data_IF_052202043120
#
_entry.id   IF_052202043120
#
_cell.length_a   1.000
_cell.length_b   1.000
_cell.length_c   1.000
_cell.angle_alpha   90.00
_cell.angle_beta   90.00
_cell.angle_gamma   90.00
#
_symmetry.space_group_name_H-M   'P 1'
#
loop_
_entity.id
_entity.type
_entity.pdbx_description
1 polymer ?
#
# COMPACT_ATOMS: atom_id res chain seq x y z
N UNK A 1 49.82 -14.60 16.97
CA UNK A 1 48.33 -13.77 17.39
C UNK A 1 47.62 -13.62 16.22
N UNK A 2 46.98 -14.59 16.47
CA UNK A 2 45.82 -14.97 15.65
C UNK A 2 44.39 -14.23 16.09
N UNK A 3 43.67 -13.63 15.46
CA UNK A 3 41.99 -12.89 15.40
C UNK A 3 40.97 -14.08 14.59
N UNK A 4 39.95 -14.16 15.93
CA UNK A 4 39.10 -15.52 15.24
C UNK A 4 38.29 -14.64 14.28
N UNK A 5 37.72 -15.64 13.28
CA UNK A 5 37.15 -15.07 12.69
C UNK A 5 35.56 -15.32 13.17
N UNK A 6 34.45 -14.77 12.97
CA UNK A 6 33.38 -14.75 13.55
C UNK A 6 32.53 -15.81 12.56
N UNK A 7 31.77 -16.55 13.08
CA UNK A 7 30.53 -17.62 12.36
C UNK A 7 29.48 -16.65 12.28
N UNK A 8 29.12 -16.95 10.76
CA UNK A 8 27.77 -16.37 10.23
C UNK A 8 26.78 -17.33 10.21
N UNK A 9 25.87 -17.16 11.16
CA UNK A 9 24.37 -17.32 11.04
C UNK A 9 23.78 -17.90 9.51
N UNK A 10 24.26 -18.34 9.02
CA UNK A 10 23.05 -19.22 8.31
C UNK A 10 21.45 -19.50 8.26
N UNK A 11 20.54 -18.95 8.37
CA UNK A 11 19.19 -19.43 8.61
C UNK A 11 18.94 -20.27 7.43
N UNK A 12 18.69 -21.60 7.96
CA UNK A 12 18.10 -22.78 6.51
C UNK A 12 16.97 -22.38 6.42
N UNK A 13 16.24 -21.73 5.69
CA UNK A 13 14.95 -21.32 4.59
C UNK A 13 14.45 -22.70 3.58
N UNK A 14 14.73 -23.99 4.44
CA UNK A 14 14.09 -24.91 3.28
C UNK A 14 12.99 -25.06 3.60
N UNK A 15 11.87 -24.80 2.71
CA UNK A 15 10.26 -25.04 3.01
C UNK A 15 9.83 -26.52 3.52
N UNK A 16 9.10 -26.89 4.35
CA UNK A 16 8.97 -28.31 5.37
C UNK A 16 7.35 -28.32 3.94
N UNK A 17 8.22 -29.17 3.44
CA UNK A 17 6.81 -30.07 2.52
C UNK A 17 5.92 -30.79 3.65
N UNK A 18 4.04 -30.42 3.71
CA UNK A 18 3.31 -30.35 4.45
C UNK A 18 2.51 -31.40 3.87
N UNK A 19 2.62 -32.65 3.36
CA UNK A 19 1.47 -33.61 2.43
C UNK A 19 0.24 -33.17 3.38
N UNK A 20 -0.77 -33.24 2.58
CA UNK A 20 -2.42 -33.28 2.77
C UNK A 20 -2.75 -34.42 2.66
N UNK A 21 -2.74 -34.88 3.81
CA UNK A 21 -3.85 -36.44 3.83
C UNK A 21 -4.69 -36.37 4.24
N UNK A 22 -6.10 -36.25 3.11
CA UNK A 22 -7.53 -36.20 3.68
C UNK A 22 -7.72 -37.60 4.56
N UNK A 23 -7.84 -37.47 5.53
CA UNK A 23 -8.28 -38.57 6.36
C UNK A 23 -10.38 -38.69 6.13
N UNK A 24 -10.45 -39.31 6.27
CA UNK A 24 -12.80 -39.39 6.14
C UNK A 24 -12.91 -38.78 6.85
N UNK A 25 -14.04 -37.71 7.16
CA UNK A 25 -14.75 -37.08 8.15
C UNK A 25 -15.82 -38.14 8.42
N UNK A 26 -15.47 -39.00 9.82
CA UNK A 26 -16.35 -39.60 10.52
C UNK A 26 -17.07 -38.38 11.55
N UNK A 27 -18.23 -38.17 11.49
CA UNK A 27 -18.96 -36.99 12.24
C UNK A 27 -19.43 -38.30 13.37
N UNK A 28 -18.66 -37.78 14.26
CA UNK A 28 -19.21 -37.38 15.90
C UNK A 28 -19.85 -35.98 15.94
N UNK A 29 -21.46 -35.83 16.45
CA UNK A 29 -21.93 -34.76 16.91
C UNK A 29 -21.05 -33.69 18.06
N UNK A 30 -20.36 -32.39 18.12
CA UNK A 30 -19.90 -32.09 19.18
C UNK A 30 -21.26 -31.88 20.24
N UNK A 31 -20.92 -32.16 21.44
CA UNK A 31 -21.51 -32.44 22.61
C UNK A 31 -21.72 -30.80 23.50
N UNK A 32 -21.26 -30.08 23.27
CA UNK A 32 -20.93 -28.61 23.29
C UNK A 32 -20.65 -27.45 22.38
N UNK A 33 -21.82 -26.21 22.18
CA UNK A 33 -21.70 -25.19 21.51
C UNK A 33 -20.16 -24.82 21.45
N UNK A 34 -19.74 -24.33 20.50
CA UNK A 34 -18.09 -23.26 20.35
C UNK A 34 -18.86 -22.28 20.87
N UNK A 35 -17.28 -22.23 21.38
CA UNK A 35 -16.55 -20.61 22.29
C UNK A 35 -17.67 -19.59 21.81
N UNK A 36 -16.94 -19.47 20.58
CA UNK A 36 -17.55 -17.83 19.57
C UNK A 36 -17.86 -18.54 18.32
N UNK A 37 -18.71 -17.47 17.88
CA UNK A 37 -19.68 -17.51 16.65
C UNK A 37 -18.46 -17.59 15.20
N UNK A 38 -17.70 -16.14 16.02
CA UNK A 38 -16.13 -15.95 14.90
C UNK A 38 -15.37 -15.51 15.74
N UNK A 39 -13.96 -16.03 15.04
CA UNK A 39 -12.72 -15.90 15.87
C UNK A 39 -11.72 -15.01 14.72
N UNK A 40 -11.73 -13.16 14.69
CA UNK A 40 -10.57 -12.72 13.65
C UNK A 40 -9.53 -12.46 14.12
N UNK A 41 -8.78 -12.76 13.14
CA UNK A 41 -7.02 -12.66 13.02
C UNK A 41 -6.64 -11.22 12.72
N UNK A 42 -6.01 -10.26 13.77
CA UNK A 42 -5.54 -9.09 13.40
C UNK A 42 -6.39 -8.02 13.56
N UNK A 43 -6.21 -7.18 14.39
CA UNK A 43 -7.23 -6.07 14.73
C UNK A 43 -6.27 -4.97 14.07
N UNK A 44 -6.39 -4.75 12.95
CA UNK A 44 -5.95 -4.32 11.89
C UNK A 44 -7.41 -3.53 11.26
N UNK A 45 -7.29 -2.24 9.80
CA UNK A 45 -8.73 -1.81 9.73
C UNK A 45 -9.84 -3.13 9.14
N UNK A 46 -9.31 -3.86 8.45
CA UNK A 46 -10.92 -4.83 8.03
C UNK A 46 -10.95 -5.39 9.15
N UNK A 47 -10.24 -5.91 10.15
CA UNK A 47 -10.17 -6.91 11.22
C UNK A 47 -11.45 -6.17 12.43
N UNK A 48 -11.35 -5.04 12.67
CA UNK A 48 -11.74 -3.90 13.78
C UNK A 48 -13.10 -3.67 12.95
N UNK A 49 -13.12 -3.95 11.52
CA UNK A 49 -14.52 -3.33 10.87
C UNK A 49 -15.37 -4.70 10.79
N UNK A 50 -14.83 -5.98 10.62
CA UNK A 50 -15.40 -7.18 10.62
C UNK A 50 -16.06 -7.31 12.24
N UNK A 51 -14.98 -7.47 13.19
CA UNK A 51 -15.37 -7.47 14.38
C UNK A 51 -16.31 -6.99 14.99
N UNK A 52 -16.74 -5.54 14.62
CA UNK A 52 -17.67 -4.59 14.73
C UNK A 52 -19.14 -4.83 14.19
N UNK A 53 -18.88 -5.34 12.80
CA UNK A 53 -19.99 -5.53 12.33
C UNK A 53 -20.87 -6.86 12.72
N UNK A 54 -20.17 -7.68 13.30
CA UNK A 54 -20.05 -9.09 13.29
C UNK A 54 -21.12 -9.17 14.72
N UNK A 55 -20.50 -8.76 15.24
CA UNK A 55 -21.36 -8.44 17.02
C UNK A 55 -22.27 -7.95 16.92
N UNK A 56 -23.09 -6.38 15.99
CA UNK A 56 -23.76 -5.76 16.09
C UNK A 56 -24.63 -6.22 15.36
N UNK A 57 -24.65 -7.29 14.97
CA UNK A 57 -25.26 -8.43 14.52
C UNK A 57 -25.86 -9.18 15.32
N UNK A 58 -25.69 -9.89 16.69
CA UNK A 58 -25.16 -10.30 17.76
C UNK A 58 -24.18 -11.90 17.40
N UNK A 59 -23.60 -11.82 16.87
CA UNK A 59 -22.43 -12.68 16.72
C UNK A 59 -21.42 -12.65 17.86
N UNK A 60 -21.40 -13.32 18.48
CA UNK A 60 -19.80 -13.56 19.68
C UNK A 60 -18.79 -13.39 18.90
N UNK A 61 -18.14 -12.58 18.87
CA UNK A 61 -16.88 -12.73 17.89
C UNK A 61 -15.45 -12.07 18.90
N UNK A 62 -14.75 -13.02 18.84
CA UNK A 62 -13.44 -12.89 19.29
C UNK A 62 -12.55 -12.29 18.54
N UNK A 63 -11.95 -11.17 18.61
CA UNK A 63 -10.95 -10.52 17.87
C UNK A 63 -9.72 -10.22 17.99
N UNK A 64 -8.38 -11.25 17.78
CA UNK A 64 -7.59 -11.76 18.61
C UNK A 64 -6.37 -10.43 17.84
N UNK A 65 -5.19 -10.00 18.40
CA UNK A 65 -4.49 -9.37 18.19
C UNK A 65 -2.76 -9.69 18.96
N UNK A 66 -2.05 -9.90 17.72
CA UNK A 66 -0.81 -10.55 18.32
C UNK A 66 -0.06 -9.25 18.92
N UNK A 67 -0.24 -7.94 18.57
CA UNK A 67 0.35 -6.69 19.41
C UNK A 67 -0.22 -6.34 20.61
N UNK A 68 0.56 -5.09 21.23
CA UNK A 68 0.10 -4.69 22.46
C UNK A 68 -0.66 -3.49 22.02
N UNK A 69 -1.25 -2.98 20.82
CA UNK A 69 -2.19 -2.06 20.62
C UNK A 69 -3.07 -2.65 18.98
N UNK A 70 -4.16 -2.43 18.92
CA UNK A 70 -4.58 -2.80 17.75
C UNK A 70 -4.36 -1.34 16.96
N UNK A 71 -4.21 -1.68 15.59
CA UNK A 71 -4.71 -0.32 14.68
C UNK A 71 -3.23 0.11 14.05
N UNK A 72 -2.16 -0.45 14.87
CA UNK A 72 -0.93 -0.04 14.51
C UNK A 72 -0.68 0.52 13.17
N UNK A 73 -0.86 0.40 11.78
CA UNK A 73 -0.85 0.62 10.47
C UNK A 73 -1.99 2.07 10.95
N UNK A 74 -3.07 1.95 11.35
CA UNK A 74 -3.90 3.20 10.79
C UNK A 74 -2.79 4.47 11.40
N UNK A 75 -2.88 3.95 12.38
CA UNK A 75 -1.40 5.15 13.01
C UNK A 75 -0.57 5.84 12.51
N UNK A 76 0.18 4.93 11.71
CA UNK A 76 1.19 5.30 10.58
C UNK A 76 0.86 5.74 9.47
N UNK A 77 -0.10 5.55 9.33
CA UNK A 77 -0.96 5.83 7.55
C UNK A 77 -0.66 7.75 7.23
N UNK A 78 -1.01 7.93 5.97
CA UNK A 78 -0.87 9.05 5.87
C UNK A 78 0.02 10.84 6.58
N UNK A 79 0.74 9.78 7.22
CA UNK A 79 1.82 10.89 7.60
C UNK A 79 1.31 11.07 8.88
N UNK A 80 0.76 10.14 9.86
CA UNK A 80 -0.04 10.32 11.18
C UNK A 80 -1.06 10.80 11.23
N UNK A 81 -1.96 11.06 9.80
CA UNK A 81 -3.62 11.60 9.61
C UNK A 81 -3.83 10.72 9.29
N UNK A 82 -4.09 9.47 8.80
CA UNK A 82 -5.15 8.23 8.29
C UNK A 82 -5.21 8.66 7.06
N UNK A 83 -5.53 8.11 6.22
CA UNK A 83 -5.67 8.79 4.77
C UNK A 83 -7.34 7.66 4.58
N UNK A 84 -8.41 7.90 4.93
CA UNK A 84 -9.58 6.99 5.42
C UNK A 84 -10.12 6.34 3.72
N UNK A 85 -9.89 7.47 3.21
CA UNK A 85 -10.68 6.84 1.66
C UNK A 85 -10.76 7.75 0.54
N UNK A 86 -10.62 7.55 -0.38
CA UNK A 86 -11.03 8.57 -1.43
C UNK A 86 -11.85 8.94 -1.85
N UNK A 87 -11.86 10.35 -2.33
CA UNK A 87 -13.50 11.09 -2.95
C UNK A 87 -13.81 10.53 -4.43
N UNK A 88 -14.01 9.18 -4.50
CA UNK A 88 -14.23 8.91 -5.86
C UNK A 88 -15.21 7.83 -5.73
N UNK A 89 -16.29 7.43 -6.70
CA UNK A 89 -17.40 6.13 -6.48
C UNK A 89 -16.36 4.84 -6.60
N UNK A 90 -17.87 3.68 -6.54
CA UNK A 90 -16.66 2.35 -6.35
C UNK A 90 -16.27 2.30 -7.81
N UNK A 91 -15.99 2.85 -9.13
CA UNK A 91 -15.80 2.08 -9.98
C UNK A 91 -14.33 3.39 -10.15
N UNK A 92 -14.20 4.41 -9.71
CA UNK A 92 -12.64 4.76 -9.07
C UNK A 92 -11.77 3.68 -8.30
N UNK A 93 -12.43 3.79 -7.39
CA UNK A 93 -11.88 2.46 -5.58
C UNK A 93 -11.22 1.45 -7.16
N UNK A 94 -12.33 0.68 -7.67
CA UNK A 94 -12.07 -0.38 -8.59
C UNK A 94 -10.77 -0.65 -9.22
N UNK A 95 -10.94 0.83 -10.34
CA UNK A 95 -9.91 0.95 -11.27
C UNK A 95 -8.58 1.37 -10.25
N UNK A 96 -8.32 1.65 -8.79
CA UNK A 96 -7.02 1.85 -8.98
C UNK A 96 -6.50 0.55 -8.43
N UNK A 97 -7.49 -0.94 -8.10
CA UNK A 97 -6.58 -1.96 -7.85
C UNK A 97 -6.20 -3.09 -9.39
N UNK A 98 -6.56 -2.17 -10.65
CA UNK A 98 -6.30 -2.31 -11.89
C UNK A 98 -6.97 -3.67 -11.87
N UNK A 99 -6.30 -4.71 -12.39
CA UNK A 99 -7.21 -6.44 -13.05
C UNK A 99 -7.68 -7.09 -11.76
N UNK A 100 -7.25 -6.65 -10.75
CA UNK A 100 -8.03 -7.68 -9.40
C UNK A 100 -8.57 -6.54 -8.73
N UNK A 101 -8.97 -5.03 -9.51
CA UNK A 101 -10.34 -4.43 -8.67
C UNK A 101 -11.85 -5.04 -8.85
N UNK A 102 -11.81 -5.67 -10.28
CA UNK A 102 -13.29 -6.48 -10.34
C UNK A 102 -13.56 -7.60 -9.25
N UNK A 103 -12.49 -7.92 -7.66
CA UNK A 103 -13.17 -8.19 -6.82
C UNK A 103 -13.65 -7.66 -6.00
N UNK A 104 -13.55 -6.69 -6.12
CA UNK A 104 -14.46 -5.74 -5.00
C UNK A 104 -15.76 -5.09 -5.25
N UNK A 105 -16.11 -5.44 -6.25
CA UNK A 105 -17.88 -4.97 -6.83
C UNK A 105 -18.68 -5.23 -5.27
N UNK A 106 -18.77 -6.26 -4.73
CA UNK A 106 -19.57 -6.68 -4.07
C UNK A 106 -19.09 -6.33 -2.99
N UNK A 107 -17.98 -6.09 -2.07
CA UNK A 107 -17.29 -5.15 -1.18
C UNK A 107 -17.93 -4.26 -0.91
N UNK A 108 -17.51 -3.32 -2.25
CA UNK A 108 -17.69 -1.60 -2.13
C UNK A 108 -19.52 -1.23 -2.46
N UNK A 109 -20.31 -2.27 -3.20
CA UNK A 109 -21.46 -2.24 -2.92
C UNK A 109 -22.44 -2.21 -1.63
N UNK A 110 -21.54 -3.48 -0.74
CA UNK A 110 -21.60 -3.30 0.41
C UNK A 110 -21.19 -2.05 1.39
N UNK A 111 -20.31 -1.63 1.21
CA UNK A 111 -19.89 -0.54 1.84
C UNK A 111 -18.84 0.54 1.23
N UNK A 112 -19.59 1.59 0.67
CA UNK A 112 -19.02 1.97 -0.56
C UNK A 112 -17.93 3.61 0.23
N UNK A 113 -17.41 4.12 -0.65
CA UNK A 113 -16.50 5.20 0.32
C UNK A 113 -17.10 6.03 1.06
N UNK A 114 -18.57 6.62 0.28
CA UNK A 114 -19.54 7.11 0.78
C UNK A 114 -19.45 6.94 2.40
N UNK A 115 -20.04 5.58 2.53
CA UNK A 115 -20.25 5.25 3.99
C UNK A 115 -18.98 4.90 4.40
N UNK A 116 -18.38 5.17 4.23
CA UNK A 116 -17.08 5.38 5.41
C UNK A 116 -16.68 6.82 6.07
N UNK A 117 -16.99 7.68 4.93
CA UNK A 117 -17.17 9.09 5.04
C UNK A 117 -18.03 9.11 6.64
N UNK A 118 -19.51 9.00 5.98
CA UNK A 118 -20.55 8.53 7.04
C UNK A 118 -20.33 7.60 8.02
N UNK A 119 -19.62 6.56 8.01
CA UNK A 119 -19.42 6.11 9.14
C UNK A 119 -18.39 6.93 10.32
N UNK A 120 -16.98 7.09 9.80
CA UNK A 120 -16.53 8.31 10.74
C UNK A 120 -17.43 9.62 11.06
N UNK A 121 -17.91 9.87 10.35
CA UNK A 121 -18.76 11.16 10.41
C UNK A 121 -19.82 11.23 11.96
N UNK A 122 -20.45 9.81 11.76
CA UNK A 122 -21.60 9.32 13.06
C UNK A 122 -20.50 8.74 14.17
N UNK A 123 -19.18 8.35 13.73
CA UNK A 123 -18.19 8.17 15.09
C UNK A 123 -18.32 9.27 15.66
N UNK A 124 -17.78 10.41 14.84
CA UNK A 124 -17.77 11.43 15.55
C UNK A 124 -16.28 12.29 15.30
N UNK A 125 -16.16 12.00 14.27
CA UNK A 125 -14.71 11.89 13.02
C UNK A 125 -15.48 12.52 11.82
N UNK A 126 -15.58 13.92 11.76
CA UNK A 126 -16.28 14.69 10.53
C UNK A 126 -14.35 14.64 9.80
N UNK A 127 -14.56 14.97 8.46
CA UNK A 127 -13.91 14.37 7.26
C UNK A 127 -13.37 15.49 6.23
N UNK A 128 -12.73 15.96 5.76
CA UNK A 128 -12.21 16.57 4.72
C UNK A 128 -11.91 16.09 3.48
N UNK A 129 -11.93 16.78 2.13
CA UNK A 129 -11.62 16.23 1.04
C UNK A 129 -10.24 17.14 0.78
N UNK A 130 -8.91 16.76 0.56
CA UNK A 130 -7.80 17.72 -0.20
C UNK A 130 -7.80 17.34 -1.58
N UNK A 131 -7.48 18.68 -2.08
CA UNK A 131 -7.21 18.70 -4.12
C UNK A 131 -6.89 17.59 -4.69
N UNK A 132 -6.14 16.35 -4.25
CA UNK A 132 -6.13 15.94 -5.13
C UNK A 132 -6.89 13.98 -4.07
N UNK A 133 -7.80 14.68 -4.04
CA UNK A 133 -9.60 13.31 -4.17
C UNK A 133 -8.96 12.73 -2.34
N UNK A 134 -7.66 12.69 -1.69
CA UNK A 134 -7.58 12.30 -0.22
C UNK A 134 -8.75 12.57 0.86
N UNK A 135 -8.98 11.56 1.47
CA UNK A 135 -10.00 12.13 2.73
C UNK A 135 -9.24 11.38 3.89
N UNK A 136 -9.11 12.83 4.79
CA UNK A 136 -8.61 12.77 5.69
C UNK A 136 -9.64 13.26 6.94
N UNK A 137 -9.25 12.83 8.33
CA UNK A 137 -10.04 13.26 9.24
C UNK A 137 -10.02 15.12 9.68
N UNK A 138 -10.78 15.85 10.02
CA UNK A 138 -10.54 17.62 10.13
C UNK A 138 -9.48 17.69 10.59
N UNK A 139 -9.38 16.71 12.33
CA UNK A 139 -8.55 16.93 12.98
C UNK A 139 -7.41 16.44 12.62
N UNK A 140 -6.68 16.00 11.47
CA UNK A 140 -5.39 15.25 10.68
C UNK A 140 -4.80 14.69 11.81
N UNK A 141 -5.08 13.93 12.85
CA UNK A 141 -5.01 12.91 14.16
C UNK A 141 -5.80 11.27 13.48
N UNK A 142 -4.29 10.43 12.50
CA UNK A 142 -4.86 9.36 12.82
C UNK A 142 -5.38 8.54 14.41
N UNK A 143 -4.95 9.54 15.12
CA UNK A 143 -5.73 8.58 16.67
C UNK A 143 -7.15 9.10 16.45
N UNK A 144 -7.74 9.48 16.07
CA UNK A 144 -8.99 9.86 16.33
C UNK A 144 -10.05 8.85 15.53
N UNK A 145 -9.09 8.74 14.36
CA UNK A 145 -9.91 7.18 13.44
C UNK A 145 -9.73 6.09 14.68
N UNK A 146 -8.70 5.70 15.07
CA UNK A 146 -8.37 4.60 15.62
C UNK A 146 -9.21 4.74 17.05
N UNK A 147 -9.56 5.51 17.86
CA UNK A 147 -10.31 5.47 19.40
C UNK A 147 -11.51 5.44 18.41
N UNK A 148 -12.33 6.33 17.38
CA UNK A 148 -13.43 5.56 16.91
C UNK A 148 -14.28 4.65 16.36
N UNK A 149 -13.27 3.93 15.88
CA UNK A 149 -12.84 1.76 15.48
C UNK A 149 -13.20 1.47 17.57
N UNK A 150 -12.44 1.70 17.97
CA UNK A 150 -12.46 1.08 19.59
C UNK A 150 -13.43 1.48 20.49
N UNK A 151 -13.81 2.70 20.32
CA UNK A 151 -14.97 2.93 20.77
C UNK A 151 -16.39 2.08 20.47
N UNK A 152 -16.93 2.29 18.55
CA UNK A 152 -17.65 1.59 18.22
C UNK A 152 -17.56 0.07 18.51
N UNK A 153 -16.47 -0.34 18.32
CA UNK A 153 -16.17 -2.09 18.61
C UNK A 153 -16.62 -2.40 20.01
N UNK A 154 -15.93 -1.95 21.19
CA UNK A 154 -16.26 -1.85 22.56
C UNK A 154 -18.06 -1.95 22.57
N UNK A 155 -18.65 -0.78 22.38
CA UNK A 155 -20.24 -0.51 21.66
C UNK A 155 -20.57 -2.28 21.35
N UNK A 156 -20.18 -2.72 20.15
CA UNK A 156 -21.24 -3.69 19.57
C UNK A 156 -20.59 -5.18 20.82
N UNK A 157 -19.58 -5.01 21.50
CA UNK A 157 -19.90 -6.19 22.08
C UNK A 157 -18.83 -7.48 22.25
N UNK A 158 -18.13 -7.08 20.79
CA UNK A 158 -17.00 -8.06 20.66
C UNK A 158 -15.85 -7.83 21.25
N UNK A 159 -15.74 -8.92 21.49
CA UNK A 159 -13.84 -9.16 23.04
C UNK A 159 -12.93 -8.72 21.93
N UNK A 160 -11.99 -8.14 22.17
CA UNK A 160 -10.97 -7.82 21.81
C UNK A 160 -9.83 -8.48 22.74
N UNK A 161 -8.61 -9.09 22.16
CA UNK A 161 -8.20 -9.95 23.43
C UNK A 161 -6.45 -9.33 22.44
N UNK A 162 -5.55 -8.57 23.08
CA UNK A 162 -4.06 -8.16 22.41
C UNK A 162 -3.39 -9.29 23.37
N UNK A 163 -1.92 -8.59 22.47
CA UNK A 163 -0.74 -9.58 22.96
C UNK A 163 -1.59 -11.11 22.74
N UNK A 164 -2.36 -11.60 22.12
CA UNK A 164 -2.56 -12.87 21.82
C UNK A 164 -2.67 -13.08 20.40
N UNK A 165 -1.11 -13.77 20.04
CA UNK A 165 -0.90 -14.45 19.01
C UNK A 165 -2.25 -15.41 18.38
N UNK A 166 -2.53 -15.58 17.41
CA UNK A 166 -2.93 -16.98 16.68
C UNK A 166 -1.63 -17.95 15.99
N UNK A 167 -1.61 -18.96 16.74
CA UNK A 167 -0.16 -19.77 16.90
C UNK A 167 -0.56 -20.89 15.50
N UNK A 168 -1.93 -21.17 15.60
CA UNK A 168 -2.69 -22.35 14.87
C UNK A 168 -4.19 -22.11 14.44
N UNK A 169 -4.17 -23.01 13.68
CA UNK A 169 -6.09 -22.78 13.37
C UNK A 169 -6.12 -24.51 13.04
N UNK A 170 -6.74 -25.27 13.13
CA UNK A 170 -7.05 -26.95 12.85
C UNK A 170 -8.78 -26.67 12.81
N UNK A 171 -9.06 -27.37 11.28
CA UNK A 171 -10.98 -27.59 11.25
C UNK A 171 -11.03 -28.58 12.43
N UNK A 172 -12.38 -28.40 12.69
CA UNK A 172 -13.03 -29.24 13.75
C UNK A 172 -14.02 -29.50 13.31
N UNK A 173 -15.00 -30.67 13.72
CA UNK A 173 -15.98 -30.79 13.78
C UNK A 173 -17.08 -29.35 14.32
N UNK A 174 -17.91 -29.02 13.16
CA UNK A 174 -18.37 -27.98 13.31
C UNK A 174 -17.90 -26.28 13.08
N UNK A 175 -16.60 -26.82 12.74
CA UNK A 175 -16.12 -25.03 12.84
C UNK A 175 -14.33 -25.19 12.84
N UNK A 176 -13.68 -24.79 13.87
CA UNK A 176 -12.31 -24.07 13.88
C UNK A 176 -11.73 -24.49 15.27
N UNK A 177 -10.55 -24.96 15.58
CA UNK A 177 -10.46 -24.71 16.70
C UNK A 177 -9.23 -23.63 16.70
N UNK A 178 -9.09 -22.48 16.95
CA UNK A 178 -7.83 -21.74 17.29
C UNK A 178 -7.09 -21.64 18.15
N UNK A 179 -5.39 -22.25 17.94
CA UNK A 179 -4.95 -22.02 19.22
C UNK A 179 -4.05 -20.85 19.27
N UNK A 180 -3.54 -20.49 20.81
CA UNK A 180 -2.38 -19.53 20.86
C UNK A 180 -2.15 -19.76 22.05
N UNK A 181 -1.05 -18.93 22.64
CA UNK A 181 0.00 -19.20 23.55
C UNK A 181 -0.79 -19.21 24.96
N UNK A 182 -1.87 -18.97 24.97
CA UNK A 182 -2.65 -18.34 26.46
C UNK A 182 -3.55 -19.86 26.35
N UNK A 183 -4.41 -20.03 25.32
CA UNK A 183 -5.80 -20.74 25.09
C UNK A 183 -5.78 -21.01 24.23
N UNK A 184 -6.65 -22.44 23.90
CA UNK A 184 -7.65 -23.23 22.30
C UNK A 184 -8.77 -22.36 22.73
N UNK A 185 -9.55 -22.11 21.50
CA UNK A 185 -11.30 -21.64 21.55
C UNK A 185 -11.60 -22.37 19.84
N UNK A 186 -12.81 -22.57 20.35
CA UNK A 186 -13.52 -23.09 18.93
C UNK A 186 -14.75 -22.07 18.39
N UNK A 187 -14.78 -21.94 17.00
CA UNK A 187 -15.43 -21.05 16.56
C UNK A 187 -15.71 -21.67 15.35
N UNK A 188 -17.42 -21.50 14.94
CA UNK A 188 -18.22 -21.71 13.74
C UNK A 188 -17.20 -21.00 12.56
N UNK A 189 -16.79 -20.17 12.55
CA UNK A 189 -15.82 -19.42 11.43
C UNK A 189 -14.86 -18.80 11.98
N UNK A 190 -13.56 -19.07 10.78
CA UNK A 190 -12.40 -17.76 11.34
C UNK A 190 -12.36 -17.44 9.88
N UNK A 191 -12.40 -15.96 10.40
CA UNK A 191 -11.87 -15.20 9.75
C UNK A 191 -10.22 -13.94 9.67
N UNK A 192 -9.15 -14.27 8.68
CA UNK A 192 -7.91 -14.02 8.37
C UNK A 192 -7.93 -12.36 7.81
N UNK A 193 -7.35 -11.76 8.99
CA UNK A 193 -7.47 -10.25 8.25
C UNK A 193 -6.56 -9.31 8.83
N UNK A 194 -4.92 -10.40 8.93
CA UNK A 194 -3.87 -10.46 9.61
C UNK A 194 -2.49 -9.15 8.88
N UNK A 195 -3.51 -8.61 7.71
CA UNK A 195 -2.53 -7.93 6.46
C UNK A 195 -1.79 -8.65 5.85
N UNK A 196 -0.57 -8.10 4.96
CA UNK A 196 1.00 -9.03 4.36
C UNK A 196 1.99 -8.97 4.88
N UNK A 197 2.87 -8.09 4.68
CA UNK A 197 4.41 -8.06 4.63
C UNK A 197 4.82 -6.92 4.86
N UNK A 198 4.34 -5.79 4.50
CA UNK A 198 4.71 -4.42 4.42
C UNK A 198 4.42 -3.85 6.08
N UNK A 199 5.61 -3.22 6.19
CA UNK A 199 6.09 -1.96 7.72
C UNK A 199 5.34 -3.73 8.65
N UNK A 200 6.60 -4.54 8.93
CA UNK A 200 6.78 -5.48 9.86
C UNK A 200 6.66 -5.08 11.00
N UNK A 201 7.09 -3.83 11.12
CA UNK A 201 7.20 -3.43 12.72
C UNK A 201 6.23 -3.25 13.41
N UNK A 202 5.12 -3.30 12.03
CA UNK A 202 3.26 -3.16 12.99
C UNK A 202 2.92 -4.18 13.17
N UNK A 203 3.59 -5.60 13.41
CA UNK A 203 3.28 -6.89 13.08
C UNK A 203 2.30 -7.22 12.05
N UNK A 204 2.94 -6.74 10.90
CA UNK A 204 2.49 -7.69 9.58
C UNK A 204 3.74 -8.15 9.10
N UNK A 205 3.62 -9.77 9.82
CA UNK A 205 5.03 -10.36 9.09
C UNK A 205 4.56 -11.75 8.24
N UNK A 206 3.35 -11.63 8.12
CA UNK A 206 2.42 -13.16 6.91
C UNK A 206 1.64 -13.98 7.58
N UNK A 207 1.85 -14.04 8.61
CA UNK A 207 0.96 -15.07 9.63
C UNK A 207 0.00 -15.38 8.91
N UNK A 208 -1.05 -14.64 8.32
CA UNK A 208 -2.02 -15.41 7.93
C UNK A 208 -1.83 -16.08 6.12
N UNK A 209 -0.84 -15.74 5.40
CA UNK A 209 -0.34 -16.83 4.65
C UNK A 209 0.42 -17.84 4.77
N UNK A 210 0.68 -18.48 6.00
CA UNK A 210 0.91 -19.70 6.47
C UNK A 210 -0.71 -20.45 7.14
N UNK A 211 -1.28 -19.74 7.47
CA UNK A 211 -2.77 -20.50 7.51
C UNK A 211 -3.66 -20.35 6.05
N UNK A 212 -3.46 -19.56 5.28
CA UNK A 212 -3.87 -19.97 4.06
C UNK A 212 -2.95 -20.76 3.39
N UNK A 213 -2.00 -20.99 3.18
CA UNK A 213 -1.26 -22.17 2.93
C UNK A 213 -1.79 -23.98 3.27
N UNK A 214 -2.17 -23.89 4.76
CA UNK A 214 -2.40 -24.35 5.95
C UNK A 214 -4.00 -25.29 5.08
N UNK A 215 -4.70 -24.52 5.05
CA UNK A 215 -5.60 -24.72 4.38
C UNK A 215 -6.28 -24.99 2.86
N UNK A 216 -4.61 -25.19 1.72
CA UNK A 216 -4.79 -25.53 0.56
C UNK A 216 -4.81 -24.58 -0.44
N UNK A 217 -4.71 -23.12 0.09
CA UNK A 217 -5.11 -21.83 -0.61
C UNK A 217 -3.81 -21.78 -1.14
N UNK A 218 -3.74 -20.72 -2.80
CA UNK A 218 -2.59 -20.61 -3.37
C UNK A 218 -2.36 -18.97 -2.87
N UNK A 219 -1.29 -18.71 -2.06
CA UNK A 219 -0.37 -17.54 -1.86
C UNK A 219 0.69 -16.81 -3.37
N UNK A 220 0.22 -16.08 -3.76
CA UNK A 220 0.44 -15.10 -5.12
C UNK A 220 2.04 -14.78 -4.48
N UNK A 221 3.25 -14.74 -5.23
CA UNK A 221 4.33 -13.99 -4.72
C UNK A 221 4.12 -12.69 -4.61
N UNK A 222 4.19 -12.42 -3.35
CA UNK A 222 4.01 -11.09 -2.62
C UNK A 222 6.13 -10.52 -3.01
N UNK A 223 5.06 -8.98 -2.97
CA UNK A 223 6.10 -8.08 -3.64
C UNK A 223 6.08 -6.26 -2.60
N UNK A 224 7.14 -5.84 -2.46
CA UNK A 224 7.06 -4.70 -1.59
C UNK A 224 6.04 -3.48 -2.86
N UNK A 225 5.10 -2.77 -2.11
CA UNK A 225 4.24 -1.76 -3.29
C UNK A 225 4.27 -0.78 -2.40
N UNK A 226 3.71 0.28 -2.76
CA UNK A 226 3.90 1.72 -2.71
C UNK A 226 4.82 2.01 -1.81
N UNK A 227 6.32 1.74 -2.40
CA UNK A 227 7.37 1.78 -1.64
C UNK A 227 8.53 2.81 -2.53
N UNK A 228 9.06 3.11 -1.46
CA UNK A 228 10.26 4.35 -2.20
C UNK A 228 11.22 4.04 -3.14
N UNK A 229 11.52 4.44 -4.13
CA UNK A 229 12.44 3.70 -5.20
C UNK A 229 13.77 4.46 -5.02
N UNK A 230 15.20 3.34 -4.76
CA UNK A 230 16.08 3.92 -4.85
C UNK A 230 16.51 4.10 -6.75
N UNK A 231 17.52 5.04 -7.00
CA UNK A 231 18.40 5.40 -8.55
C UNK A 231 19.60 5.08 -8.23
N UNK A 232 20.06 4.89 -9.62
CA UNK A 232 21.95 5.19 -9.84
C UNK A 232 22.34 6.77 -10.12
N UNK A 233 21.72 7.48 -9.23
CA UNK A 233 22.11 8.94 -9.28
C UNK A 233 22.16 9.94 -8.65
N UNK A 234 23.89 10.11 -8.36
CA UNK A 234 24.26 10.21 -6.75
C UNK A 234 23.42 12.03 -6.46
N UNK A 235 23.43 12.49 -7.46
CA UNK A 235 22.79 13.93 -7.75
C UNK A 235 21.39 13.95 -7.15
N UNK A 236 20.62 13.06 -7.06
CA UNK A 236 18.91 12.90 -6.58
C UNK A 236 19.39 12.83 -5.32
N UNK A 237 20.58 12.81 -4.34
CA UNK A 237 20.71 13.32 -2.74
C UNK A 237 20.74 14.59 -2.29
N UNK A 238 21.25 15.36 -3.61
CA UNK A 238 21.43 16.98 -3.71
C UNK A 238 20.26 17.55 -3.91
N UNK A 239 19.29 17.05 -4.28
CA UNK A 239 17.95 17.28 -4.43
C UNK A 239 17.10 17.13 -2.70
N UNK A 240 17.53 15.96 -2.10
CA UNK A 240 17.38 15.82 -0.93
C UNK A 240 15.79 16.66 -0.21
N UNK A 241 14.75 16.48 0.27
CA UNK A 241 14.08 17.80 0.41
C UNK A 241 13.36 18.67 -0.72
N UNK A 242 13.40 18.54 -1.86
CA UNK A 242 12.71 19.35 -3.01
C UNK A 242 11.78 18.52 -2.89
N UNK A 243 10.38 18.73 -3.08
CA UNK A 243 9.09 18.12 -3.74
C UNK A 243 8.77 19.10 -4.62
N UNK A 244 8.46 18.61 -5.50
CA UNK A 244 7.61 18.95 -6.93
C UNK A 244 6.31 18.29 -7.04
N UNK A 245 5.52 19.17 -7.26
CA UNK A 245 3.49 18.60 -6.97
C UNK A 245 2.96 18.41 -8.23
N UNK A 246 3.81 18.19 -9.03
CA UNK A 246 3.32 17.62 -10.55
C UNK A 246 4.39 17.20 -11.51
N UNK A 247 4.38 16.03 -11.70
CA UNK A 247 5.39 15.30 -12.25
C UNK A 247 4.94 14.29 -13.13
N UNK A 248 5.20 13.96 -14.37
CA UNK A 248 5.15 12.69 -14.90
C UNK A 248 6.04 11.65 -15.20
N UNK A 249 5.80 10.58 -14.25
CA UNK A 249 6.51 9.68 -14.33
C UNK A 249 6.10 8.35 -15.38
N UNK A 250 6.99 7.55 -15.84
CA UNK A 250 7.13 6.55 -16.41
C UNK A 250 8.04 5.09 -15.97
N UNK A 251 7.84 3.88 -16.10
CA UNK A 251 9.06 3.09 -15.81
C UNK A 251 8.91 2.41 -16.89
N UNK A 252 10.07 2.91 -17.72
CA UNK A 252 10.83 1.94 -19.01
C UNK A 252 11.37 1.25 -18.89
N UNK A 253 11.00 -0.01 -19.52
CA UNK A 253 12.52 -1.31 -19.79
C UNK A 253 13.33 -0.99 -20.56
N UNK A 254 14.60 -1.92 -20.76
CA UNK A 254 15.26 -1.41 -21.74
C UNK A 254 15.15 -1.26 -23.20
N UNK A 255 13.44 -2.31 -23.69
CA UNK A 255 13.26 -1.94 -25.22
C UNK A 255 11.56 -2.36 -24.49
N UNK A 256 10.68 -1.78 -25.89
CA UNK A 256 9.56 -2.09 -25.67
C UNK A 256 8.62 -0.74 -25.18
N UNK A 257 7.42 -1.10 -24.46
CA UNK A 257 6.40 -0.38 -23.99
C UNK A 257 6.67 0.38 -22.20
N UNK A 258 6.63 1.47 -21.93
CA UNK A 258 6.41 1.96 -20.43
C UNK A 258 5.69 1.12 -20.02
N UNK A 259 6.16 0.42 -18.87
CA UNK A 259 5.29 -0.79 -17.90
C UNK A 259 4.40 -0.33 -16.76
N UNK A 260 4.98 0.93 -16.85
CA UNK A 260 3.63 1.67 -15.87
C UNK A 260 3.47 3.21 -16.26
N UNK A 261 2.72 4.34 -16.33
CA UNK A 261 2.81 5.88 -15.84
C UNK A 261 1.92 6.48 -15.27
N UNK A 262 2.89 7.35 -14.68
CA UNK A 262 1.41 8.02 -13.78
C UNK A 262 1.88 9.83 -13.36
N UNK A 263 1.02 10.32 -12.87
CA UNK A 263 1.11 11.47 -12.62
C UNK A 263 1.19 11.83 -11.28
N UNK A 264 1.55 12.96 -10.49
CA UNK A 264 1.39 13.37 -9.20
C UNK A 264 3.11 13.90 -8.60
N UNK A 265 2.77 13.90 -7.11
CA UNK A 265 3.79 14.31 -6.67
C UNK A 265 4.71 13.78 -6.42
N UNK A 266 6.14 14.39 -6.85
CA UNK A 266 7.29 13.75 -6.57
C UNK A 266 8.05 14.16 -5.19
N UNK A 267 9.21 13.31 -4.48
CA UNK A 267 10.01 14.01 -3.03
C UNK A 267 10.97 13.42 -3.88
N UNK A 268 12.32 14.40 -3.81
CA UNK A 268 13.58 13.24 -3.96
C UNK A 268 13.91 13.45 -2.05
N UNK A 269 14.91 12.29 -1.81
CA UNK A 269 15.28 12.23 -0.60
C UNK A 269 16.67 11.85 -0.99
N UNK A 270 17.37 11.43 0.37
CA UNK A 270 18.62 10.98 0.76
C UNK A 270 18.60 9.46 -0.25
N UNK A 271 17.98 8.75 0.00
CA UNK A 271 17.91 7.37 0.02
C UNK A 271 17.48 7.33 -2.25
N UNK A 272 16.67 7.98 -2.62
CA UNK A 272 16.38 8.40 -3.88
C UNK A 272 14.79 8.95 -3.88
N UNK A 273 14.01 8.44 -4.39
CA UNK A 273 12.90 8.72 -4.99
C UNK A 273 11.70 8.09 -3.86
N UNK A 274 10.79 9.08 -3.55
CA UNK A 274 9.06 8.99 -3.05
C UNK A 274 8.36 9.96 -3.49
N UNK A 275 7.26 10.11 -2.54
CA UNK A 275 5.67 11.05 -2.90
C UNK A 275 5.03 9.81 -3.74
N UNK A 276 3.72 10.46 -3.99
CA UNK A 276 3.08 9.71 -4.60
C UNK A 276 3.33 8.78 -5.91
N UNK A 277 3.56 9.75 -6.52
CA UNK A 277 4.20 9.25 -7.85
C UNK A 277 4.93 8.21 -8.12
N UNK A 278 6.34 8.59 -7.45
CA UNK A 278 7.16 6.93 -7.16
C UNK A 278 6.87 5.79 -6.48
N UNK A 279 6.15 6.31 -5.82
CA UNK A 279 5.70 4.90 -4.44
C UNK A 279 4.53 4.35 -5.47
N UNK A 280 3.66 4.80 -6.46
CA UNK A 280 2.31 4.02 -7.67
C UNK A 280 3.39 3.56 -8.54
N UNK A 281 4.28 3.97 -9.10
CA UNK A 281 5.14 3.21 -10.08
C UNK A 281 5.89 2.22 -9.51
N UNK A 282 6.21 2.20 -8.33
CA UNK A 282 7.06 0.90 -7.48
C UNK A 282 6.76 -0.54 -7.59
N UNK A 283 5.35 -1.03 -8.15
CA UNK A 283 5.41 -1.89 -8.17
C UNK A 283 5.60 -2.24 -9.20
N UNK A 284 5.48 -1.79 -10.51
CA UNK A 284 6.31 -2.23 -11.72
C UNK A 284 7.57 -2.73 -11.42
N UNK A 285 8.09 -1.81 -10.38
CA UNK A 285 9.65 -2.26 -10.73
C UNK A 285 10.10 -3.20 -9.22
N UNK A 286 9.31 -3.20 -8.46
CA UNK A 286 9.60 -4.50 -7.37
C UNK A 286 9.05 -5.70 -8.27
N UNK A 287 7.40 -5.82 -9.02
CA UNK A 287 7.69 -6.89 -10.33
C UNK A 287 8.45 -7.25 -11.14
N UNK A 288 9.42 -6.46 -11.22
CA UNK A 288 10.39 -6.85 -12.40
C UNK A 288 11.11 -7.95 -11.85
N UNK A 289 11.31 -8.90 -13.21
CA UNK A 289 12.89 -9.79 -12.75
C UNK A 289 14.34 -9.07 -12.55
N UNK A 290 14.77 -8.49 -13.27
CA UNK A 290 15.75 -7.27 -13.10
C UNK A 290 15.42 -6.04 -13.14
N UNK A 291 15.12 -5.56 -11.89
CA UNK A 291 14.69 -4.26 -11.56
C UNK A 291 16.19 -2.78 -12.30
N UNK A 292 17.21 -3.40 -11.78
CA UNK A 292 18.28 -3.00 -12.07
C UNK A 292 18.32 -2.57 -13.95
N UNK A 293 17.54 -2.93 -14.67
CA UNK A 293 17.26 -2.91 -16.00
C UNK A 293 16.97 -1.92 -16.53
N UNK A 294 15.78 -1.79 -15.37
CA UNK A 294 15.08 -0.44 -16.14
C UNK A 294 15.34 0.98 -15.45
N UNK A 295 14.72 1.99 -15.66
CA UNK A 295 14.92 3.53 -15.95
C UNK A 295 13.48 4.22 -15.56
N UNK A 296 13.72 5.19 -15.00
CA UNK A 296 12.62 6.58 -14.86
C UNK A 296 12.88 7.32 -15.93
N UNK A 297 11.62 7.53 -16.45
CA UNK A 297 11.83 8.82 -17.50
C UNK A 297 10.45 9.71 -16.85
N UNK A 298 10.53 10.95 -16.29
CA UNK A 298 10.53 12.14 -15.66
C UNK A 298 10.29 13.19 -17.03
N UNK A 299 8.62 13.46 -16.68
CA UNK A 299 8.30 14.76 -16.83
C UNK A 299 7.99 15.80 -16.53
N UNK A 300 9.50 16.69 -16.01
CA UNK A 300 8.67 17.86 -14.99
C UNK A 300 7.82 18.80 -14.90
N UNK A 301 7.23 18.76 -16.46
CA UNK A 301 6.46 20.08 -16.30
C UNK A 301 5.24 19.32 -17.42
N UNK A 302 4.79 18.47 -17.09
CA UNK A 302 3.70 17.59 -17.38
C UNK A 302 2.18 18.28 -18.30
N UNK A 303 2.03 19.50 -17.67
CA UNK A 303 0.72 20.44 -18.12
C UNK A 303 1.59 21.26 -19.33
N UNK A 304 3.20 21.29 -20.06
CA UNK A 304 3.54 22.24 -21.01
C UNK A 304 4.32 21.34 -22.06
N UNK A 305 3.38 21.30 -23.08
CA UNK A 305 4.57 20.59 -23.89
C UNK A 305 5.83 20.94 -24.69
N UNK A 306 6.25 20.10 -25.38
CA UNK A 306 8.37 20.60 -25.43
C UNK A 306 8.31 21.72 -26.67
N UNK A 307 7.42 21.92 -27.30
CA UNK A 307 7.45 23.02 -28.11
C UNK A 307 7.43 24.01 -27.62
N UNK A 308 6.05 24.26 -26.69
CA UNK A 308 6.05 25.38 -25.83
C UNK A 308 6.70 25.70 -25.02
N UNK A 309 7.24 24.85 -24.36
CA UNK A 309 8.43 24.97 -23.60
C UNK A 309 9.39 25.76 -23.87
N UNK A 310 10.06 25.02 -25.05
CA UNK A 310 10.82 25.73 -26.16
C UNK A 310 10.78 27.21 -26.62
N UNK A 311 9.54 27.31 -27.02
CA UNK A 311 9.29 28.92 -27.39
C UNK A 311 9.32 29.77 -26.13
N UNK A 312 9.09 29.13 -25.02
CA UNK A 312 9.39 29.74 -23.78
C UNK A 312 10.81 30.56 -23.62
N UNK A 313 11.42 29.34 -23.67
CA UNK A 313 12.87 29.45 -23.46
C UNK A 313 14.11 30.42 -24.64
N UNK A 314 12.90 30.35 -25.89
CA UNK A 314 13.67 31.26 -26.94
C UNK A 314 13.14 32.46 -26.42
N UNK A 315 11.77 33.20 -26.08
CA UNK A 315 11.28 34.66 -25.95
C UNK A 315 11.96 35.06 -24.83
N UNK A 316 11.88 34.20 -23.38
CA UNK A 316 13.02 34.74 -22.67
C UNK A 316 14.36 35.00 -22.86
N UNK A 317 15.37 34.15 -23.81
CA UNK A 317 16.50 34.45 -23.91
C UNK A 317 16.78 36.13 -24.65
N UNK A 318 15.26 36.20 -25.47
CA UNK A 318 15.27 37.56 -26.03
C UNK A 318 14.75 38.63 -25.33
N UNK A 319 14.19 38.35 -24.57
CA UNK A 319 13.46 39.57 -23.91
C UNK A 319 14.08 40.15 -22.38
N UNK A 320 14.66 38.55 -21.79
CA UNK A 320 14.96 38.68 -20.43
C UNK A 320 16.72 38.82 -20.91
N UNK A 321 17.30 38.57 -21.43
CA UNK A 321 19.08 38.24 -21.93
C UNK A 321 19.96 38.64 -20.83
N UNK A 322 19.50 39.42 -20.13
CA UNK A 322 20.34 39.51 -18.72
C UNK A 322 20.48 38.95 -17.92
N UNK A 323 19.07 38.47 -17.31
CA UNK A 323 18.67 37.11 -16.65
C UNK A 323 19.67 36.03 -16.59
N UNK A 324 19.73 35.39 -15.37
CA UNK A 324 20.55 34.54 -15.25
C UNK A 324 19.60 32.71 -15.77
N UNK A 325 19.98 31.89 -16.46
CA UNK A 325 19.16 31.24 -17.22
C UNK A 325 18.89 30.20 -15.95
N UNK A 326 19.28 30.19 -14.76
CA UNK A 326 18.66 29.53 -13.93
C UNK A 326 17.60 30.09 -13.24
N UNK A 327 17.29 31.41 -13.11
CA UNK A 327 16.40 32.49 -12.76
C UNK A 327 15.45 32.02 -13.79
N UNK A 328 15.29 32.18 -15.14
CA UNK A 328 14.71 31.72 -16.13
C UNK A 328 13.77 30.69 -15.85
N UNK A 329 14.41 29.52 -15.55
CA UNK A 329 13.84 28.14 -15.34
C UNK A 329 13.22 28.27 -14.12
N UNK A 330 13.38 28.94 -12.98
CA UNK A 330 12.58 28.98 -11.52
C UNK A 330 11.75 29.68 -11.90
N UNK A 331 11.02 29.85 -12.84
CA UNK A 331 9.69 30.48 -12.82
C UNK A 331 8.65 29.37 -13.10
N UNK A 332 9.32 28.40 -13.19
CA UNK A 332 8.56 27.09 -13.25
C UNK A 332 8.93 25.71 -12.59
N UNK A 333 10.22 25.85 -12.31
CA UNK A 333 10.49 25.06 -11.40
C UNK A 333 11.51 25.27 -9.89
N UNK A 334 11.55 24.44 -9.20
CA UNK A 334 12.59 24.63 -7.92
C UNK A 334 13.82 24.82 -8.44
N UNK A 335 14.42 26.48 -7.31
CA UNK A 335 15.89 26.62 -7.73
C UNK A 335 16.85 25.65 -8.24
N UNK A 336 16.71 24.68 -7.30
CA UNK A 336 17.82 23.62 -6.77
C UNK A 336 17.58 22.56 -8.26
N UNK A 337 16.44 22.28 -8.57
CA UNK A 337 16.37 21.63 -9.79
C UNK A 337 16.90 22.31 -10.89
N UNK A 338 16.60 23.66 -11.46
CA UNK A 338 16.83 24.37 -12.33
C UNK A 338 18.70 24.53 -12.60
N UNK A 339 19.37 24.51 -11.27
CA UNK A 339 20.53 24.59 -10.68
C UNK A 339 21.15 23.24 -11.33
N UNK A 340 21.13 22.42 -11.33
CA UNK A 340 21.01 20.55 -11.38
C UNK A 340 21.01 20.60 -13.13
N UNK A 341 19.59 20.53 -13.43
CA UNK A 341 19.37 20.38 -15.20
C UNK A 341 20.33 21.23 -15.79
N UNK A 342 20.77 22.59 -15.36
CA UNK A 342 21.79 23.54 -16.18
C UNK A 342 22.98 22.17 -16.13
N UNK A 343 23.40 22.01 -15.42
CA UNK A 343 24.92 21.63 -14.89
C UNK A 343 24.60 19.90 -15.86
N UNK A 344 23.63 19.23 -16.06
CA UNK A 344 23.78 18.60 -16.46
C UNK A 344 23.57 18.18 -17.65
N UNK A 345 23.28 19.24 -18.03
CA UNK A 345 23.46 19.86 -19.91
C UNK A 345 24.68 20.62 -19.85
N UNK A 346 25.48 20.96 -18.92
CA UNK A 346 27.11 20.91 -19.57
C UNK A 346 26.75 22.65 -19.60
N UNK A 347 26.14 23.27 -18.76
CA UNK A 347 25.63 24.25 -19.04
C UNK A 347 26.14 24.95 -17.46
N UNK A 348 26.82 26.47 -17.40
CA UNK A 348 26.93 26.80 -16.06
C UNK A 348 26.01 27.41 -15.41
N UNK A 349 25.79 27.29 -13.97
CA UNK A 349 24.66 27.62 -13.44
C UNK A 349 24.08 29.46 -13.50
N UNK A 350 25.97 30.06 -13.83
CA UNK A 350 25.25 31.77 -13.55
C UNK A 350 25.37 32.23 -15.34
N UNK A 351 25.16 31.37 -16.33
CA UNK A 351 24.78 31.52 -17.27
C UNK A 351 23.25 32.68 -17.44
N UNK A 352 23.74 33.23 -18.65
CA UNK A 352 23.22 34.61 -19.05
C UNK A 352 21.79 33.88 -20.07
N UNK A 353 20.73 34.15 -20.27
CA UNK A 353 19.54 33.44 -20.87
C UNK A 353 19.85 34.10 -22.40
N UNK A 354 20.92 35.16 -22.72
CA UNK A 354 20.94 35.65 -24.01
C UNK A 354 22.19 34.83 -24.73
N UNK A 355 22.66 33.80 -24.09
CA UNK A 355 23.75 33.26 -24.42
C UNK A 355 23.41 31.70 -24.73
N UNK A 356 21.52 31.38 -24.43
CA UNK A 356 20.99 30.34 -24.80
C UNK A 356 21.03 30.26 -26.26
N UNK A 357 22.01 29.33 -27.00
CA UNK A 357 22.10 28.51 -28.01
C UNK A 357 20.84 27.66 -28.64
N UNK A 358 20.66 27.38 -29.39
CA UNK A 358 19.54 26.14 -29.90
C UNK A 358 19.79 24.82 -29.84
N UNK A 359 21.12 24.50 -29.62
CA UNK A 359 21.24 23.45 -28.90
C UNK A 359 21.25 23.11 -27.87
N UNK A 360 21.64 24.07 -27.00
CA UNK A 360 21.17 24.35 -25.25
C UNK A 360 19.90 24.22 -25.23
N UNK A 361 19.29 24.61 -25.44
CA UNK A 361 17.47 24.64 -25.56
C UNK A 361 17.37 23.71 -25.29
N UNK A 362 17.46 22.71 -26.75
CA UNK A 362 16.84 21.44 -27.08
C UNK A 362 17.34 20.23 -25.80
N UNK A 363 18.63 20.86 -25.33
CA UNK A 363 19.09 19.58 -24.70
C UNK A 363 18.45 19.74 -23.10
N UNK A 364 18.10 21.56 -22.73
CA UNK A 364 17.21 21.66 -21.74
C UNK A 364 16.00 21.18 -21.63
N UNK A 365 15.65 20.94 -22.94
CA UNK A 365 13.64 20.88 -23.03
C UNK A 365 13.95 19.09 -22.97
N UNK A 366 14.85 18.47 -23.46
CA UNK A 366 14.98 17.50 -23.35
C UNK A 366 15.25 17.01 -21.89
N UNK A 367 15.89 17.83 -20.96
CA UNK A 367 15.88 17.42 -19.88
C UNK A 367 15.07 17.86 -18.70
N UNK A 368 14.44 18.07 -19.31
CA UNK A 368 12.98 18.87 -18.67
C UNK A 368 11.92 17.58 -18.67
N UNK A 369 11.75 17.27 -20.23
CA UNK A 369 10.88 16.51 -20.22
C UNK A 369 10.52 14.77 -20.34
N UNK A 370 11.94 14.30 -21.11
CA UNK A 370 12.40 13.37 -20.71
C UNK A 370 13.84 13.01 -20.08
N UNK A 371 13.57 13.57 -18.78
CA UNK A 371 14.86 12.77 -17.96
C UNK A 371 14.91 11.74 -17.38
N UNK A 372 15.85 10.99 -17.63
CA UNK A 372 16.04 9.12 -17.40
C UNK A 372 16.87 9.32 -16.67
N UNK A 373 17.07 8.49 -15.53
CA UNK A 373 17.14 7.97 -14.07
C UNK A 373 17.12 6.54 -13.95
N UNK A 374 18.50 5.72 -14.22
CA UNK A 374 18.63 4.23 -13.89
C UNK A 374 18.04 4.16 -12.71
N UNK A 375 17.33 3.12 -12.56
CA UNK A 375 16.65 2.10 -10.96
C UNK A 375 17.60 1.15 -10.65
N UNK A 376 18.11 1.43 -9.10
CA UNK A 376 18.64 0.55 -8.46
C UNK A 376 17.84 -0.28 -7.52
N UNK A 377 16.40 -0.36 -7.15
CA UNK A 377 15.42 -0.96 -7.03
C UNK A 377 14.81 -0.58 -5.71
N UNK A 378 14.12 -0.59 -4.74
CA UNK A 378 13.47 -0.25 -3.85
C UNK A 378 13.96 -0.45 -2.73
N UNK A 379 13.43 0.33 -1.37
CA UNK A 379 13.67 0.21 0.05
C UNK A 379 12.95 -0.96 0.53
N UNK A 380 12.33 -1.97 -0.39
CA UNK A 380 11.69 -3.51 0.23
C UNK A 380 10.80 -3.09 1.51
N UNK A 381 10.49 -4.14 2.09
CA UNK A 381 8.82 -4.11 2.89
C UNK A 381 9.08 -3.18 4.22
N UNK A 382 10.00 -2.85 4.41
CA UNK A 382 10.59 -1.99 5.59
C UNK A 382 10.02 -0.71 5.66
N UNK A 383 10.00 -0.05 4.60
CA UNK A 383 9.54 0.86 3.53
C UNK A 383 8.31 0.94 3.13
N UNK A 384 7.91 -0.11 2.47
CA UNK A 384 6.23 -0.29 1.65
C UNK A 384 5.25 -0.27 2.83
N UNK A 385 4.21 0.47 1.53
CA UNK A 385 3.05 0.57 2.36
C UNK A 385 1.90 -0.34 2.67
N UNK A 386 2.20 -1.10 1.43
CA UNK A 386 1.19 -2.11 0.70
C UNK A 386 1.97 -3.23 0.50
N UNK A 387 0.76 -4.73 0.88
CA UNK A 387 2.15 -5.55 0.01
C UNK A 387 1.25 -5.82 -0.86
N UNK A 388 1.62 -6.33 -2.56
CA UNK A 388 1.42 -6.48 -4.17
C UNK A 388 1.41 -8.58 -3.50
N UNK A 389 0.38 -9.26 -3.70
CA UNK A 389 1.01 -10.40 -3.71
C UNK A 389 0.15 -11.34 -2.48
N UNK A 390 -0.62 -11.81 -2.48
CA UNK A 390 -1.13 -12.11 -1.57
C UNK A 390 -2.33 -13.73 -1.38
N UNK A 391 -3.43 -14.07 -0.69
CA UNK A 391 -4.36 -15.16 -1.34
C UNK A 391 -4.92 -15.07 -2.44
N UNK A 392 -4.81 -15.95 -3.67
CA UNK A 392 -5.46 -15.57 -5.02
C UNK A 392 -7.26 -15.58 -4.40
N UNK A 393 -7.47 -14.71 -5.24
CA UNK A 393 -8.90 -13.97 -5.60
C UNK A 393 -9.89 -14.87 -6.05
N UNK A 394 -9.35 -15.90 -6.85
CA UNK A 394 -9.95 -16.78 -7.86
C UNK A 394 -10.41 -18.15 -6.75
N UNK A 395 -9.92 -18.31 -5.71
CA UNK A 395 -10.10 -19.07 -4.46
C UNK A 395 -10.90 -18.52 -3.24
N UNK A 396 -11.24 -17.32 -3.47
CA UNK A 396 -12.21 -16.15 -2.43
C UNK A 396 -13.03 -16.14 -3.11
N UNK A 397 -14.76 -16.41 -2.56
CA UNK A 397 -15.94 -15.82 -2.85
C UNK A 397 -16.15 -13.98 -2.74
N UNK A 398 -16.25 -13.83 -3.91
CA UNK A 398 -16.25 -12.08 -3.94
C UNK A 398 -17.56 -11.60 -3.09
N UNK A 399 -18.85 -12.69 -2.99
CA UNK A 399 -19.97 -11.90 -2.67
C UNK A 399 -19.83 -11.96 -0.79
N UNK A 400 -19.18 -13.15 -0.35
CA UNK A 400 -18.88 -13.80 0.89
C UNK A 400 -17.62 -12.71 1.65
N UNK A 401 -16.63 -13.14 1.29
CA UNK A 401 -15.27 -13.37 1.27
C UNK A 401 -14.77 -14.73 1.72
N UNK A 402 -15.61 -15.64 1.64
CA UNK A 402 -15.56 -17.30 2.42
C UNK A 402 -14.95 -17.90 0.99
N UNK A 403 -13.42 -18.65 2.06
CA UNK A 403 -12.85 -19.82 1.01
C UNK A 403 -13.85 -20.46 0.07
N UNK A 404 -13.42 -20.45 -1.23
CA UNK A 404 -14.12 -21.35 -1.96
C UNK A 404 -13.69 -23.02 -1.39
N UNK A 405 -12.14 -23.31 -0.68
CA UNK A 405 -11.96 -24.29 -0.79
C UNK A 405 -12.36 -25.44 1.29
N UNK A 406 -12.98 -24.29 1.83
CA UNK A 406 -12.88 -24.73 3.06
C UNK A 406 -14.25 -23.60 3.68
N UNK A 407 -15.54 -24.29 3.26
CA UNK A 407 -16.25 -23.72 4.41
C UNK A 407 -16.08 -22.81 5.59
N UNK A 408 -16.68 -21.82 6.35
CA UNK A 408 -16.14 -21.41 7.28
C UNK A 408 -15.40 -20.40 7.61
N UNK A 409 -13.98 -20.57 6.81
CA UNK A 409 -12.95 -19.33 6.63
C UNK A 409 -13.16 -18.62 5.69
N UNK A 410 -12.48 -17.49 5.95
CA UNK A 410 -12.59 -16.29 5.40
C UNK A 410 -11.83 -15.50 5.55
N UNK A 411 -11.10 -14.00 4.51
CA UNK A 411 -10.45 -13.53 4.18
C UNK A 411 -10.55 -12.23 3.71
N UNK A 412 -9.89 -11.21 4.52
CA UNK A 412 -10.34 -9.63 4.07
C UNK A 412 -9.57 -8.54 4.44
N UNK A 413 -9.25 -7.91 3.75
CA UNK A 413 -7.96 -7.00 3.85
C UNK A 413 -6.81 -7.03 3.23
N UNK A 414 -5.78 -6.80 3.35
CA UNK A 414 -4.23 -6.69 2.59
C UNK A 414 -3.54 -8.04 2.53
N UNK A 415 -4.45 -9.08 3.33
CA UNK A 415 -4.05 -10.48 3.27
C UNK A 415 -4.37 -11.69 1.41
N UNK A 416 -5.35 -10.56 1.31
CA UNK A 416 -5.78 -10.86 -0.58
C UNK A 416 -4.76 -10.46 -1.61
N UNK A 417 -4.99 -10.92 -2.53
CA UNK A 417 -3.86 -10.59 -3.86
C UNK A 417 -4.59 -8.94 -4.23
N UNK A 418 -4.47 -8.32 -3.41
CA UNK A 418 -5.16 -6.65 -3.61
C UNK A 418 -4.11 -5.45 -2.89
N UNK A 419 -3.44 -4.87 -3.76
CA UNK A 419 -2.78 -3.58 -3.86
C UNK A 419 -3.68 -2.45 -4.66
N UNK A 420 -3.49 -1.32 -4.08
CA UNK A 420 -4.18 -0.31 -4.70
C UNK A 420 -3.54 0.71 -4.94
N UNK A 421 -3.43 1.88 -5.19
CA UNK A 421 -2.49 3.34 -5.67
C UNK A 421 -3.10 4.17 -4.36
N UNK A 422 -1.99 4.70 -4.08
CA UNK A 422 -1.73 5.63 -2.81
C UNK A 422 -2.43 6.85 -2.82
N UNK A 423 -3.90 6.72 -1.93
CA UNK A 423 -4.25 7.48 -1.63
C UNK A 423 -5.58 7.17 -0.63
N UNK A 424 -5.70 6.42 0.16
CA UNK A 424 -6.82 5.98 0.78
C UNK A 424 -7.70 4.79 0.09
N UNK A 425 -7.23 4.36 -1.03
CA UNK A 425 -7.91 3.06 -1.69
C UNK A 425 -7.97 1.80 -1.17
N UNK A 426 -6.70 1.65 -0.14
CA UNK A 426 -6.02 0.67 0.22
C UNK A 426 -7.16 0.01 1.77
N UNK A 427 -6.88 1.20 2.40
CA UNK A 427 -8.41 1.44 3.42
C UNK A 427 -9.68 1.30 3.25
N UNK A 428 -10.01 1.82 2.28
CA UNK A 428 -11.60 1.41 1.58
C UNK A 428 -11.51 0.23 1.28
N UNK A 429 -10.95 -0.37 0.63
CA UNK A 429 -10.79 -1.97 0.47
C UNK A 429 -10.48 -2.60 1.64
N UNK A 430 -10.10 -2.70 2.55
CA UNK A 430 -9.97 -3.30 4.25
C UNK A 430 -11.43 -2.82 4.28
N UNK A 431 -11.83 -1.69 4.58
CA UNK A 431 -13.36 -1.39 5.25
C UNK A 431 -14.24 -2.15 4.86
N UNK A 432 -14.19 -2.31 3.10
CA UNK A 432 -15.49 -3.04 2.54
C UNK A 432 -15.24 -4.37 2.68
N UNK A 433 -14.11 -5.52 1.90
CA UNK A 433 -13.74 -6.48 2.69
C UNK A 433 -14.32 -7.02 4.05
N UNK A 434 -13.52 -6.43 5.14
CA UNK A 434 -14.56 -6.39 6.26
C UNK A 434 -15.99 -6.13 6.42
N UNK A 435 -16.17 -5.40 6.32
CA UNK A 435 -17.90 -4.84 6.45
C UNK A 435 -18.56 -6.39 5.58
N UNK A 436 -17.87 -6.70 4.46
CA UNK A 436 -18.78 -7.76 3.58
C UNK A 436 -18.98 -9.21 4.02
N UNK A 437 -17.49 -9.34 4.56
CA UNK A 437 -16.89 -10.10 5.77
C UNK A 437 -18.21 -10.56 6.89
N UNK A 438 -18.34 -9.93 7.44
CA UNK A 438 -19.11 -9.83 8.71
C UNK A 438 -20.57 -9.85 8.50
N UNK A 439 -20.97 -10.11 7.15
CA UNK A 439 -22.00 -10.18 6.67
C UNK A 439 -23.00 -11.76 6.75
N UNK A 440 -21.36 -12.33 6.44
CA UNK A 440 -21.43 -14.00 6.46
C UNK A 440 -21.04 -15.14 7.83
N UNK A 441 -20.42 -14.54 8.79
CA UNK A 441 -19.90 -14.47 9.61
C UNK A 441 -20.77 -15.00 10.64
#
# INVERSE_FOLDING_TARGET
>A
MALAAGSGFEADLRPRQYAFNPRPYNAVMPTDPPDYDAVILGAGAAGLFAATFAAERGRRVLLLEKGKKAGVKILMSGGTRCNVTHDCDNRGIIDAFGANGKFLHSALANFSPRDTVEFFRVEGVPTKVESTGKVFPVSDKALDVLQALLRRLHRSGATLALQEPATDIDAVEGGFRVSTPLRSVTATHVLVTTGGLSYPGCGTTGDGYGFARKFGHTVTKTRPSLVPVTVNADWVKDLSGVTMHDVGVKVLPPAGKPLASRRGSLLFAHFGLSGPVAMDVSRAISGHATPTELSLEFDLLPGVGEQPFGDFLQAESLSQGKKQLAGVLAERLPRRVCDHLLTLTGQAVDRRAAALSKADRLALVAAVKRLRVPVKGTLGYEKAEVTSGGVALDEVDSRTMQSKRVPGLYFAGEVLDLDGWIGGYNFQSAWSTGALAAKSL
#
